data_IF_645208192283
#
_entry.id   IF_645208192283
#
_cell.length_a   1.000
_cell.length_b   1.000
_cell.length_c   1.000
_cell.angle_alpha   90.00
_cell.angle_beta   90.00
_cell.angle_gamma   90.00
#
_symmetry.space_group_name_H-M   'P 1'
#
loop_
_entity.id
_entity.type
_entity.pdbx_description
1 polymer ?
#
# COMPACT_ATOMS: atom_id res chain seq x y z
N UNK A 1 7.80 -5.40 -17.08
CA UNK A 1 7.06 -5.44 -15.74
C UNK A 1 8.37 -5.29 -14.66
N UNK A 2 8.62 -4.01 -14.10
CA UNK A 2 9.79 -3.76 -13.33
C UNK A 2 9.98 -4.46 -11.61
N UNK A 3 10.23 -4.95 -11.16
CA UNK A 3 10.38 -5.89 -9.57
C UNK A 3 11.76 -5.43 -9.12
N UNK A 4 11.53 -4.39 -7.75
CA UNK A 4 12.29 -4.38 -6.84
C UNK A 4 12.35 -5.06 -5.75
N UNK A 5 13.16 -4.96 -5.13
CA UNK A 5 13.36 -6.15 -4.01
C UNK A 5 13.68 -4.67 -2.82
N UNK A 6 12.84 -4.38 -1.94
CA UNK A 6 12.64 -3.52 -0.77
C UNK A 6 11.83 -4.03 0.51
N UNK A 7 11.46 -3.59 1.59
CA UNK A 7 11.06 -3.84 2.47
C UNK A 7 9.63 -2.66 2.62
N UNK A 8 8.39 -3.31 2.75
CA UNK A 8 7.36 -2.37 2.23
C UNK A 8 7.25 -1.11 3.74
N UNK A 9 7.58 -1.11 4.37
CA UNK A 9 8.20 0.16 5.34
C UNK A 9 9.15 0.95 5.31
N UNK A 10 9.92 0.89 4.10
CA UNK A 10 11.02 1.62 3.28
C UNK A 10 10.98 1.84 1.83
N UNK A 11 10.44 2.11 1.21
CA UNK A 11 9.98 2.34 -0.35
C UNK A 11 11.18 3.22 -0.58
N UNK A 12 11.63 2.48 -1.73
CA UNK A 12 12.81 3.17 -2.30
C UNK A 12 12.62 4.21 -3.49
N UNK A 13 11.15 4.78 -3.46
CA UNK A 13 10.75 5.58 -4.48
C UNK A 13 10.52 7.03 -3.53
N UNK A 14 10.42 7.99 -4.59
CA UNK A 14 10.28 9.29 -4.47
C UNK A 14 8.75 9.23 -3.71
N UNK A 15 8.84 10.57 -3.07
CA UNK A 15 7.21 10.99 -2.64
C UNK A 15 6.28 11.08 -4.17
N UNK A 16 4.94 11.06 -3.97
CA UNK A 16 4.07 11.19 -5.23
C UNK A 16 4.41 10.37 -6.66
N UNK A 17 5.22 9.17 -6.21
CA UNK A 17 5.49 8.75 -7.35
C UNK A 17 4.00 7.60 -8.28
N UNK A 18 3.69 7.19 -7.30
CA UNK A 18 2.44 6.13 -8.17
C UNK A 18 0.91 6.81 -8.10
N UNK A 19 0.74 6.91 -9.16
CA UNK A 19 -1.20 7.18 -9.20
C UNK A 19 -1.95 6.06 -8.55
N UNK A 20 -1.62 4.89 -8.53
CA UNK A 20 -2.45 4.21 -7.33
C UNK A 20 -1.54 2.97 -6.79
N UNK A 21 -1.54 2.48 -5.60
CA UNK A 21 -1.26 1.66 -4.99
C UNK A 21 -1.74 0.44 -4.54
N UNK A 22 -1.47 -0.99 -4.40
CA UNK A 22 -2.42 -2.22 -4.44
C UNK A 22 -1.82 -3.21 -3.20
N UNK A 23 -2.04 -3.00 -2.10
CA UNK A 23 -1.53 -3.50 -0.75
C UNK A 23 -2.17 -5.29 -0.89
N UNK A 24 -1.62 -6.29 -1.20
CA UNK A 24 -2.94 -7.65 -1.50
C UNK A 24 -2.32 -8.48 -0.53
N UNK A 25 -3.08 -9.21 0.16
CA UNK A 25 -2.84 -9.87 1.33
C UNK A 25 -1.77 -9.92 2.21
N UNK A 26 -1.06 -8.30 2.36
CA UNK A 26 0.05 -8.49 2.62
C UNK A 26 0.37 -8.01 3.91
N UNK A 27 -0.63 -6.97 4.26
CA UNK A 27 -1.00 -5.88 5.57
C UNK A 27 -0.90 -7.14 7.31
N UNK A 28 -1.17 -8.25 6.65
CA UNK A 28 -1.52 -8.97 8.00
C UNK A 28 -0.06 -10.38 8.19
N UNK A 29 1.45 -10.26 7.65
CA UNK A 29 1.79 -10.69 7.36
C UNK A 29 3.21 -9.33 8.17
N UNK A 30 3.04 -8.42 8.00
CA UNK A 30 4.35 -7.35 8.10
C UNK A 30 4.34 -7.11 9.54
N UNK A 31 5.48 -6.57 10.52
CA UNK A 31 5.48 -6.47 11.64
C UNK A 31 4.83 -4.90 12.17
N UNK A 32 4.94 -4.03 10.94
CA UNK A 32 4.68 -2.96 11.38
C UNK A 32 3.78 -2.33 10.02
N UNK A 33 2.37 -2.63 9.87
CA UNK A 33 1.03 -2.26 9.25
C UNK A 33 1.00 -0.53 8.81
N UNK A 34 1.35 -0.15 10.07
CA UNK A 34 1.19 1.26 9.67
C UNK A 34 2.28 2.35 9.47
N UNK A 35 3.29 1.60 9.44
CA UNK A 35 4.77 2.20 8.38
C UNK A 35 4.73 1.81 7.16
N UNK A 36 4.20 0.34 6.63
CA UNK A 36 3.39 0.13 5.20
C UNK A 36 2.71 1.08 4.79
N UNK A 37 1.33 1.48 5.19
CA UNK A 37 0.45 2.43 5.35
C UNK A 37 1.15 4.22 5.02
N UNK A 38 1.79 4.55 5.96
CA UNK A 38 2.60 5.50 5.56
C UNK A 38 3.39 5.66 4.62
N UNK A 39 4.46 4.72 4.15
CA UNK A 39 5.59 4.64 3.15
C UNK A 39 4.45 4.42 1.74
N UNK A 40 3.34 3.84 1.72
CA UNK A 40 2.53 4.35 0.79
C UNK A 40 1.80 4.98 0.34
N UNK A 41 1.44 5.89 1.70
CA UNK A 41 1.20 7.19 1.50
C UNK A 41 2.18 8.13 0.91
N UNK A 42 3.53 8.53 1.33
CA UNK A 42 4.20 8.96 0.81
C UNK A 42 4.46 9.01 -0.74
N UNK A 43 4.38 7.53 -1.11
CA UNK A 43 4.68 7.43 -2.57
C UNK A 43 3.52 7.71 -3.46
N UNK A 44 2.25 8.24 -3.17
CA UNK A 44 1.33 7.93 -3.82
C UNK A 44 0.67 9.44 -4.31
N UNK A 45 0.81 9.86 -5.43
CA UNK A 45 0.55 10.57 -6.04
C UNK A 45 -0.53 11.67 -5.59
N UNK A 46 -1.10 12.69 -5.49
CA UNK A 46 -2.28 13.04 -4.92
C UNK A 46 -3.33 13.21 -6.11
N UNK A 47 -4.65 12.77 -5.51
CA UNK A 47 -5.44 12.32 -5.90
C UNK A 47 -5.83 10.62 -6.17
N UNK A 48 -5.03 9.93 -6.12
CA UNK A 48 -4.04 8.75 -5.75
C UNK A 48 -4.85 7.40 -5.12
N UNK A 49 -5.20 6.56 -5.41
CA UNK A 49 -5.49 5.39 -4.05
C UNK A 49 -5.20 4.20 -3.38
N UNK A 50 -4.93 4.20 -2.41
CA UNK A 50 -4.37 2.80 -2.03
C UNK A 50 -5.81 1.43 -2.25
N UNK A 51 -5.33 0.89 -2.34
CA UNK A 51 -6.08 -0.19 -2.60
C UNK A 51 -5.59 -1.47 -1.54
N UNK A 52 -6.74 -1.78 -0.99
CA UNK A 52 -6.45 -3.40 0.63
C UNK A 52 -7.03 -3.84 0.34
N UNK A 53 -6.57 -5.38 -0.29
CA UNK A 53 -7.10 -6.59 -0.20
C UNK A 53 -6.86 -7.61 1.22
N UNK A 54 -7.93 -7.74 1.40
CA UNK A 54 -7.25 -9.01 2.74
C UNK A 54 -8.12 -9.85 2.79
N UNK A 55 -7.84 -10.95 2.87
CA UNK A 55 -8.74 -12.27 2.86
C UNK A 55 -9.22 -12.19 4.72
N UNK A 56 -10.99 -12.08 4.55
CA UNK A 56 -11.82 -12.41 5.83
C UNK A 56 -12.17 -13.89 6.02
N UNK A 57 -11.85 -14.34 6.66
CA UNK A 57 -12.48 -16.13 6.85
C UNK A 57 -12.75 -17.03 5.64
N UNK A 58 -11.53 -16.87 4.34
CA UNK A 58 -11.52 -17.40 3.42
C UNK A 58 -12.22 -16.60 2.11
N UNK A 59 -12.39 -15.45 2.66
CA UNK A 59 -13.23 -14.68 1.57
C UNK A 59 -12.55 -13.26 1.28
N UNK A 60 -11.92 -12.74 0.23
CA UNK A 60 -11.12 -11.67 -0.41
C UNK A 60 -12.13 -10.77 -0.22
N UNK A 61 -12.19 -9.46 0.49
CA UNK A 61 -12.35 -8.09 0.33
C UNK A 61 -11.29 -7.16 0.38
N UNK A 62 -12.37 -6.04 -0.48
CA UNK A 62 -11.43 -5.11 -1.31
C UNK A 62 -11.63 -3.60 0.05
N UNK A 63 -10.83 -3.12 0.35
CA UNK A 63 -10.91 -1.74 0.53
C UNK A 63 -10.20 -0.46 0.19
N UNK A 64 -10.91 0.72 -0.63
CA UNK A 64 -10.51 1.53 -0.80
C UNK A 64 -9.91 2.55 0.37
N UNK A 65 -8.44 2.97 0.65
CA UNK A 65 -8.17 3.67 1.55
C UNK A 65 -8.33 5.14 0.54
N UNK A 66 -9.17 6.26 1.17
CA UNK A 66 -9.47 7.74 1.26
C UNK A 66 -8.42 8.72 1.81
N UNK A 67 -6.96 8.96 1.38
CA UNK A 67 -6.41 10.01 2.18
C UNK A 67 -7.02 11.23 1.82
N UNK A 68 -7.52 12.08 2.72
CA UNK A 68 -8.33 13.42 2.53
C UNK A 68 -6.59 14.01 2.28
N UNK A 69 -5.91 14.44 1.30
CA UNK A 69 -4.73 15.27 1.50
C UNK A 69 -5.20 16.70 2.60
#
# INVERSE_FOLDING_TARGET
MNVVRASGEELPFPDETFGSIFIIVTLCFVEKPEKVLKESSRVLAKGGRIILVFDIKGKSVGAILHEEG
#
